data_IF_432250092775
#
_entry.id   IF_432250092775
#
_cell.length_a   1.000
_cell.length_b   1.000
_cell.length_c   1.000
_cell.angle_alpha   90.00
_cell.angle_beta   90.00
_cell.angle_gamma   90.00
#
_symmetry.space_group_name_H-M   'P 1'
#
loop_
_entity.id
_entity.type
_entity.pdbx_description
1 polymer ?
#
# COMPACT_ATOMS: atom_id res chain seq x y z
N UNK A 1 -10.61 11.73 -16.46
CA UNK A 1 -8.87 11.15 -15.74
C UNK A 1 -8.90 10.07 -15.32
N UNK A 2 -7.99 9.15 -15.26
CA UNK A 2 -8.31 8.15 -14.61
C UNK A 2 -7.13 8.13 -12.50
N UNK A 3 -8.52 7.43 -11.90
CA UNK A 3 -7.67 7.44 -10.70
C UNK A 3 -6.52 7.08 -10.22
N UNK A 4 -6.25 6.13 -11.29
CA UNK A 4 -4.69 5.29 -10.41
C UNK A 4 -3.77 5.66 -12.10
N UNK A 5 -2.81 6.05 -11.63
CA UNK A 5 -1.88 5.26 -12.71
C UNK A 5 -0.81 4.01 -12.46
N UNK A 6 -0.84 2.97 -12.82
CA UNK A 6 0.59 1.92 -12.16
C UNK A 6 1.69 1.79 -13.36
N UNK A 7 2.71 1.68 -12.59
CA UNK A 7 4.05 2.38 -13.22
C UNK A 7 4.72 1.07 -13.09
N UNK A 8 4.97 0.26 -14.23
CA UNK A 8 5.64 -0.92 -14.77
C UNK A 8 7.31 -0.93 -15.03
N UNK A 9 8.01 -0.94 -13.90
CA UNK A 9 9.47 -0.62 -14.55
C UNK A 9 10.14 -1.84 -15.32
N UNK A 10 10.66 -2.54 -16.37
CA UNK A 10 11.46 -3.38 -17.02
C UNK A 10 12.27 -3.07 -17.48
N UNK A 11 13.54 -4.56 -17.69
CA UNK A 11 14.85 -4.58 -18.43
C UNK A 11 14.71 -5.99 -19.30
N UNK A 12 15.38 -6.23 -20.65
CA UNK A 12 15.38 -7.34 -20.62
C UNK A 12 16.38 -7.62 -20.65
N UNK A 13 16.76 -9.19 -20.71
CA UNK A 13 18.22 -9.49 -20.83
C UNK A 13 17.88 -11.05 -21.34
N UNK A 14 19.10 -11.89 -21.66
CA UNK A 14 18.89 -13.47 -21.93
C UNK A 14 19.03 -14.45 -20.59
N UNK A 15 19.45 -13.56 -19.51
CA UNK A 15 19.88 -14.47 -18.55
C UNK A 15 18.00 -14.54 -17.55
N UNK A 16 17.59 -13.89 -17.66
CA UNK A 16 15.82 -13.55 -17.70
C UNK A 16 14.85 -13.83 -18.56
N UNK A 17 14.60 -14.74 -19.50
CA UNK A 17 14.15 -14.89 -20.46
C UNK A 17 12.23 -14.66 -19.96
N UNK A 18 11.98 -15.01 -18.76
CA UNK A 18 10.71 -14.77 -18.64
C UNK A 18 9.93 -13.36 -18.41
N UNK A 19 11.02 -12.53 -17.94
CA UNK A 19 10.66 -11.13 -18.07
C UNK A 19 9.56 -10.68 -18.87
N UNK A 20 9.91 -10.94 -20.52
CA UNK A 20 9.26 -10.69 -21.96
C UNK A 20 8.16 -11.13 -21.79
N UNK A 21 7.99 -12.75 -21.27
CA UNK A 21 6.56 -13.19 -20.90
C UNK A 21 5.72 -12.32 -20.08
N UNK A 22 6.17 -12.26 -18.81
CA UNK A 22 5.12 -11.76 -18.01
C UNK A 22 4.54 -10.26 -18.31
N UNK A 23 5.67 -9.51 -19.29
CA UNK A 23 5.54 -7.73 -19.69
C UNK A 23 3.78 -8.44 -20.70
N UNK A 24 3.98 -9.48 -21.71
CA UNK A 24 3.00 -9.79 -22.34
C UNK A 24 1.86 -10.12 -21.57
N UNK A 25 2.04 -11.37 -20.94
CA UNK A 25 0.45 -11.38 -19.88
C UNK A 25 0.09 -10.24 -19.37
N UNK A 26 0.83 -9.69 -18.34
CA UNK A 26 0.16 -8.16 -17.93
C UNK A 26 -0.54 -7.19 -19.17
N UNK A 27 0.21 -7.14 -20.28
CA UNK A 27 -0.16 -6.04 -21.11
C UNK A 27 -1.68 -6.79 -21.88
N UNK A 28 -1.88 -8.04 -21.73
CA UNK A 28 -3.33 -8.59 -22.23
C UNK A 28 -4.16 -9.03 -21.50
N UNK A 29 -3.83 -9.23 -20.19
CA UNK A 29 -5.01 -8.73 -19.05
C UNK A 29 -5.47 -7.67 -18.31
N UNK A 30 -4.68 -7.16 -18.45
CA UNK A 30 -4.43 -5.68 -17.79
C UNK A 30 -5.06 -4.74 -18.91
N UNK A 31 -6.39 -3.73 -18.35
CA UNK A 31 -7.40 -3.16 -19.19
C UNK A 31 -6.83 -1.51 -18.42
N UNK A 32 -6.38 -0.78 -19.37
CA UNK A 32 -6.23 0.39 -19.24
C UNK A 32 -8.08 1.24 -19.45
N UNK A 33 -8.33 2.05 -18.86
CA UNK A 33 -9.66 2.50 -18.93
C UNK A 33 -9.70 4.16 -18.19
N UNK A 34 -10.77 4.84 -18.01
CA UNK A 34 -11.23 5.25 -17.64
C UNK A 34 -10.72 6.00 -15.71
N UNK A 35 -10.13 4.55 -15.32
CA UNK A 35 -10.38 4.55 -13.30
C UNK A 35 -8.87 4.06 -13.69
N UNK A 36 -8.23 3.16 -14.70
CA UNK A 36 -7.12 2.43 -14.22
C UNK A 36 -5.99 3.11 -15.44
N UNK A 37 -4.61 3.55 -15.41
CA UNK A 37 -4.02 3.48 -17.09
C UNK A 37 -2.56 2.71 -16.08
N UNK A 38 -2.14 2.09 -17.05
CA UNK A 38 -1.03 1.09 -16.94
C UNK A 38 -0.04 2.01 -17.86
N UNK A 39 1.24 2.49 -17.31
CA UNK A 39 2.25 2.53 -17.65
C UNK A 39 3.64 2.00 -17.58
N UNK A 40 3.71 1.00 -19.10
CA UNK A 40 4.76 0.63 -19.22
C UNK A 40 6.21 1.00 -19.31
N UNK A 41 7.43 1.05 -18.57
CA UNK A 41 8.41 2.09 -18.64
C UNK A 41 9.40 0.84 -18.77
N UNK A 42 10.39 1.01 -20.16
CA UNK A 42 11.64 0.16 -20.15
C UNK A 42 12.90 1.17 -19.94
N UNK A 43 13.53 0.59 -19.33
CA UNK A 43 14.80 0.45 -18.64
C UNK A 43 16.03 -0.18 -19.63
N UNK A 44 17.16 -0.16 -19.17
CA UNK A 44 18.30 -0.90 -19.67
C UNK A 44 17.92 -1.98 -20.44
N UNK A 45 17.55 -2.59 -21.63
CA UNK A 45 17.63 -3.73 -22.32
C UNK A 45 18.88 -4.43 -23.42
N UNK A 46 19.39 -5.12 -22.97
CA UNK A 46 20.58 -5.80 -23.10
C UNK A 46 19.79 -7.54 -24.57
N UNK A 47 19.03 -7.44 -25.20
CA UNK A 47 17.90 -7.84 -25.72
C UNK A 47 16.95 -7.43 -26.42
N UNK A 48 16.91 -7.43 -28.19
CA UNK A 48 16.21 -6.64 -29.24
C UNK A 48 14.46 -7.34 -28.63
N UNK A 49 13.83 -6.70 -29.15
CA UNK A 49 12.45 -6.99 -29.07
C UNK A 49 10.94 -6.65 -29.59
N UNK A 50 10.11 -6.70 -29.72
CA UNK A 50 8.86 -5.89 -30.29
C UNK A 50 7.56 -5.87 -29.12
N UNK A 51 8.11 -5.51 -27.86
CA UNK A 51 6.96 -5.03 -26.97
C UNK A 51 6.55 -3.88 -27.08
N UNK A 52 7.28 -2.44 -27.61
CA UNK A 52 6.48 -1.39 -27.49
C UNK A 52 5.38 -1.63 -28.51
N UNK A 53 5.16 -2.10 -29.40
CA UNK A 53 3.82 -2.48 -30.80
C UNK A 53 2.78 -3.19 -29.79
N UNK A 54 3.62 -3.92 -29.18
CA UNK A 54 2.84 -5.29 -28.44
C UNK A 54 1.65 -4.21 -26.91
N UNK A 55 2.52 -3.73 -26.19
CA UNK A 55 1.80 -3.19 -25.10
C UNK A 55 1.09 -1.64 -25.95
N UNK A 56 1.07 -1.31 -27.15
CA UNK A 56 0.60 -0.22 -27.06
C UNK A 56 -0.50 -0.48 -28.15
N UNK A 57 -0.67 -1.51 -28.80
CA UNK A 57 -2.05 -2.29 -29.35
C UNK A 57 -2.89 -2.71 -28.43
N UNK A 58 -2.48 -2.84 -27.01
CA UNK A 58 -3.11 -3.48 -25.94
C UNK A 58 -3.69 -2.21 -25.26
N UNK A 59 -3.74 -1.07 -25.72
CA UNK A 59 -4.03 0.54 -25.36
C UNK A 59 -3.37 0.69 -23.98
N UNK A 60 -2.27 0.17 -23.40
CA UNK A 60 -1.04 0.81 -22.60
C UNK A 60 -0.04 1.86 -23.01
N UNK A 61 0.58 2.83 -22.33
CA UNK A 61 1.45 3.81 -22.08
C UNK A 61 2.75 2.64 -22.38
N UNK A 62 3.62 3.32 -23.60
CA UNK A 62 5.07 2.87 -23.02
C UNK A 62 5.81 3.93 -22.98
N UNK A 63 6.61 3.66 -22.41
CA UNK A 63 7.92 4.25 -22.55
C UNK A 63 9.12 4.29 -22.06
N UNK A 64 10.30 4.32 -22.55
CA UNK A 64 11.65 4.27 -22.52
C UNK A 64 12.78 4.96 -21.86
N UNK A 65 13.25 4.61 -20.54
CA UNK A 65 14.37 5.51 -20.11
C UNK A 65 15.52 5.52 -21.22
N UNK A 66 16.22 6.49 -21.58
CA UNK A 66 16.89 6.96 -22.52
C UNK A 66 18.47 6.35 -22.31
N UNK A 67 18.74 6.41 -20.77
CA UNK A 67 20.17 6.33 -20.29
C UNK A 67 20.00 4.53 -20.64
N UNK A 68 20.75 4.29 -21.44
CA UNK A 68 21.28 2.23 -21.57
C UNK A 68 22.12 2.16 -21.16
N UNK A 69 23.10 2.47 -20.35
CA UNK A 69 24.20 1.91 -19.23
C UNK A 69 24.04 0.71 -18.09
N UNK A 70 22.72 1.37 -17.53
CA UNK A 70 21.97 0.00 -16.46
C UNK A 70 20.86 0.31 -15.96
N UNK A 71 20.36 -0.67 -16.13
CA UNK A 71 18.81 -0.36 -15.58
C UNK A 71 18.79 -0.25 -13.96
N UNK A 72 18.05 0.77 -13.77
CA UNK A 72 17.53 1.40 -12.74
C UNK A 72 16.26 1.85 -12.42
N UNK A 73 15.33 1.00 -11.79
CA UNK A 73 14.17 0.64 -11.19
C UNK A 73 13.24 2.21 -11.24
N UNK A 74 14.69 3.05 -10.14
CA UNK A 74 14.09 4.47 -9.53
C UNK A 74 13.94 5.29 -11.15
N UNK A 75 14.85 5.10 -11.70
CA UNK A 75 15.01 6.13 -12.95
C UNK A 75 13.48 5.71 -13.74
N UNK A 76 13.11 4.74 -14.13
CA UNK A 76 11.85 4.26 -14.74
C UNK A 76 10.69 4.51 -13.97
N UNK A 77 10.35 4.41 -12.82
CA UNK A 77 9.41 4.71 -11.76
C UNK A 77 9.21 6.46 -12.13
N UNK A 78 10.45 7.07 -11.76
CA UNK A 78 10.48 9.08 -12.00
C UNK A 78 9.58 9.37 -13.47
N UNK A 79 10.75 8.40 -14.98
CA UNK A 79 10.28 8.47 -15.71
C UNK A 79 8.23 8.55 -16.41
N UNK A 80 8.09 6.99 -15.76
CA UNK A 80 6.53 6.88 -15.71
C UNK A 80 5.65 7.66 -14.62
N UNK A 81 6.25 7.78 -13.80
CA UNK A 81 5.20 9.33 -13.03
C UNK A 81 5.06 10.54 -13.51
N UNK A 82 6.57 11.01 -14.24
CA UNK A 82 6.19 12.44 -14.67
C UNK A 82 4.80 12.30 -15.76
N UNK A 83 4.55 11.11 -16.93
CA UNK A 83 4.01 11.09 -17.68
C UNK A 83 2.66 10.65 -17.00
N UNK A 84 2.80 10.28 -16.05
CA UNK A 84 1.13 9.41 -15.24
C UNK A 84 0.22 11.19 -15.57
N UNK A 85 -1.23 10.54 -16.06
CA UNK A 85 -1.99 11.04 -16.08
C UNK A 85 -3.28 11.29 -15.08
N UNK A 86 -2.61 10.42 -13.73
CA UNK A 86 -3.81 10.16 -12.83
C UNK A 86 -2.57 10.97 -11.52
N UNK A 87 -3.97 11.68 -10.77
CA UNK A 87 -2.85 12.30 -9.44
C UNK A 87 -2.48 11.28 -8.17
N UNK A 88 -2.12 10.15 -8.71
CA UNK A 88 -2.14 8.68 -7.69
C UNK A 88 -1.62 7.88 -8.26
N UNK A 89 -0.66 7.27 -7.86
CA UNK A 89 0.27 6.31 -8.47
C UNK A 89 0.76 5.01 -7.56
N UNK A 90 1.02 4.32 -8.49
CA UNK A 90 1.16 2.36 -7.78
C UNK A 90 2.28 2.37 -8.45
N UNK A 91 3.46 1.73 -8.15
CA UNK A 91 4.77 1.17 -8.79
C UNK A 91 4.27 -0.41 -8.68
N UNK A 92 4.05 -0.68 -9.57
CA UNK A 92 4.34 -2.55 -9.43
C UNK A 92 5.04 -3.03 -10.72
N UNK A 93 5.99 -3.76 -9.66
CA UNK A 93 7.05 -4.62 -10.34
C UNK A 93 6.53 -6.06 -11.12
N UNK A 94 7.27 -6.66 -12.05
CA UNK A 94 7.17 -7.48 -13.55
C UNK A 94 6.96 -8.45 -12.38
N UNK A 95 7.66 -8.52 -12.02
CA UNK A 95 7.48 -10.05 -11.11
C UNK A 95 5.76 -9.97 -10.03
N UNK A 96 5.34 -9.33 -9.99
CA UNK A 96 4.62 -8.93 -8.92
C UNK A 96 3.17 -8.42 -9.98
N UNK A 97 1.92 -9.43 -9.45
CA UNK A 97 0.45 -9.78 -9.60
C UNK A 97 -0.55 -8.41 -8.38
N UNK A 98 -1.38 -8.14 -9.36
CA UNK A 98 -2.91 -7.72 -8.34
C UNK A 98 -3.36 -8.22 -9.01
N UNK A 99 -4.68 -8.85 -8.51
CA UNK A 99 -6.38 -9.35 -9.27
C UNK A 99 -6.95 -8.15 -9.92
N UNK A 100 -7.83 -8.18 -10.62
CA UNK A 100 -8.90 -7.08 -10.96
C UNK A 100 -9.68 -7.03 -9.72
N UNK A 101 -10.42 -7.82 -8.67
CA UNK A 101 -11.22 -7.24 -7.54
C UNK A 101 -10.58 -6.79 -6.86
N UNK A 102 -8.76 -7.36 -6.54
CA UNK A 102 -8.04 -6.20 -5.96
C UNK A 102 -8.02 -4.80 -6.54
N UNK A 103 -7.79 -4.91 -7.81
CA UNK A 103 -7.67 -3.31 -7.96
C UNK A 103 -9.13 -2.47 -7.59
N UNK A 104 -10.01 -2.93 -7.83
CA UNK A 104 -11.65 -2.63 -7.74
C UNK A 104 -11.28 -1.70 -5.73
N UNK A 105 -11.42 -2.89 -5.12
CA UNK A 105 -10.61 -2.46 -3.63
C UNK A 105 -9.71 -1.44 -3.72
N UNK A 106 -8.66 -1.47 -4.04
CA UNK A 106 -7.78 -0.31 -4.11
C UNK A 106 -8.15 0.92 -4.49
N UNK A 107 -9.02 1.13 -5.53
CA UNK A 107 -9.48 2.20 -6.12
C UNK A 107 -10.48 2.64 -4.99
N UNK A 108 -11.23 2.11 -4.43
CA UNK A 108 -11.68 2.44 -3.69
C UNK A 108 -11.26 3.02 -2.49
N UNK A 109 -10.06 2.49 -2.03
CA UNK A 109 -9.29 2.82 -0.82
C UNK A 109 -8.86 4.38 -0.79
N UNK A 110 -8.60 4.22 -1.98
CA UNK A 110 -7.37 5.65 -3.04
C UNK A 110 -8.75 6.82 -2.72
N UNK A 111 -10.29 6.55 -2.57
CA UNK A 111 -11.23 7.31 -2.76
C UNK A 111 -11.73 7.56 -1.46
N UNK A 112 -11.83 6.53 -0.99
CA UNK A 112 -12.07 6.74 0.86
C UNK A 112 -10.62 7.44 1.72
N UNK A 113 -9.51 7.18 1.10
CA UNK A 113 -8.84 8.12 1.70
C UNK A 113 -8.00 9.30 0.99
N UNK A 114 -9.22 9.48 0.26
CA UNK A 114 -8.85 10.81 -0.74
C UNK A 114 -7.20 11.10 -0.98
N UNK A 115 -6.63 10.03 -1.48
CA UNK A 115 -5.34 10.32 -1.83
C UNK A 115 -4.73 11.15 -2.86
N UNK A 116 -5.84 11.00 -3.72
CA UNK A 116 -5.44 12.11 -4.81
C UNK A 116 -5.51 13.44 -4.85
N UNK A 117 -6.15 14.08 -3.20
CA UNK A 117 -6.55 15.31 -3.10
C UNK A 117 -5.70 15.71 -1.88
N UNK A 118 -5.47 14.54 -0.85
CA UNK A 118 -4.29 14.87 0.26
C UNK A 118 -3.35 13.75 0.22
N UNK A 119 -2.09 14.83 -0.17
CA UNK A 119 -0.91 14.74 -0.75
C UNK A 119 0.18 13.57 0.49
N UNK A 120 -0.54 13.59 1.94
CA UNK A 120 -0.06 13.11 3.26
C UNK A 120 -0.44 11.51 3.21
N UNK A 121 -1.96 11.52 2.68
CA UNK A 121 -2.26 10.09 2.72
C UNK A 121 -1.80 9.14 1.62
N UNK A 122 -1.55 8.17 2.51
CA UNK A 122 -0.30 6.60 1.50
C UNK A 122 -1.33 5.62 2.16
N UNK A 123 -1.29 4.37 1.02
CA UNK A 123 -1.19 3.65 0.92
C UNK A 123 -0.49 2.41 0.75
N UNK A 124 -0.30 1.33 1.39
CA UNK A 124 0.65 0.34 1.11
C UNK A 124 0.13 -1.38 0.85
N UNK A 125 0.35 -1.73 -0.14
CA UNK A 125 0.07 -3.05 -0.58
C UNK A 125 0.67 -4.24 0.47
N UNK A 126 0.65 -5.32 0.97
CA UNK A 126 1.30 -6.54 0.96
C UNK A 126 1.42 -7.60 0.27
N UNK A 127 2.91 -8.10 0.51
CA UNK A 127 3.27 -8.74 -0.64
C UNK A 127 3.38 -10.52 -0.13
N UNK A 128 2.72 -11.14 -1.03
CA UNK A 128 2.24 -12.39 -1.04
C UNK A 128 3.50 -13.38 -1.99
N UNK A 129 4.60 -13.46 -1.19
CA UNK A 129 6.21 -14.05 -2.45
C UNK A 129 5.58 -15.78 -2.28
N UNK A 130 5.43 -15.96 -3.30
CA UNK A 130 5.02 -17.60 -3.82
C UNK A 130 5.91 -18.57 -4.33
N UNK A 131 6.11 -19.92 -4.06
CA UNK A 131 6.64 -20.53 -4.12
C UNK A 131 7.12 -21.09 -6.09
N UNK A 132 8.32 -21.62 -6.22
CA UNK A 132 8.53 -22.14 -7.40
C UNK A 132 7.11 -23.18 -8.33
N UNK A 133 6.68 -23.97 -7.37
CA UNK A 133 5.44 -24.64 -7.61
C UNK A 133 4.03 -23.97 -7.45
N UNK A 134 4.16 -22.94 -7.35
CA UNK A 134 3.17 -21.94 -7.58
C UNK A 134 3.17 -21.84 -8.46
N UNK A 135 3.47 -21.08 -9.42
CA UNK A 135 4.12 -20.79 -10.66
C UNK A 135 3.65 -21.76 -12.00
N UNK A 136 4.02 -22.99 -11.60
CA UNK A 136 3.92 -23.91 -12.56
C UNK A 136 2.15 -24.55 -12.37
N UNK A 137 1.54 -24.31 -10.67
CA UNK A 137 0.18 -25.00 -10.55
C UNK A 137 -0.94 -23.77 -11.11
N UNK A 138 -0.68 -22.66 -10.86
CA UNK A 138 -1.64 -21.50 -11.02
C UNK A 138 -1.62 -21.36 -12.34
N UNK A 139 -0.82 -21.77 -13.57
CA UNK A 139 -0.74 -21.69 -15.27
C UNK A 139 -1.99 -22.25 -15.13
N UNK A 140 -2.37 -23.62 -14.38
CA UNK A 140 -3.86 -24.26 -14.76
C UNK A 140 -4.79 -24.11 -14.56
N UNK A 141 -5.20 -23.08 -14.20
CA UNK A 141 -6.25 -21.78 -13.43
C UNK A 141 -6.18 -20.92 -13.80
N UNK A 142 -7.42 -20.14 -14.19
CA UNK A 142 -7.94 -19.41 -14.85
C UNK A 142 -7.80 -18.26 -13.72
N UNK A 143 -7.22 -17.12 -13.94
CA UNK A 143 -6.49 -15.86 -12.91
C UNK A 143 -7.81 -15.70 -11.79
N UNK A 144 -8.69 -15.70 -12.08
CA UNK A 144 -9.67 -15.35 -10.80
C UNK A 144 -9.59 -16.05 -9.72
N UNK A 145 -9.20 -17.25 -10.25
CA UNK A 145 -9.24 -18.50 -8.95
C UNK A 145 -7.76 -18.28 -8.27
N UNK A 146 -6.89 -17.44 -8.87
CA UNK A 146 -6.01 -17.42 -8.30
C UNK A 146 -5.44 -16.76 -6.39
N UNK A 147 -6.60 -15.52 -6.45
CA UNK A 147 -6.76 -14.91 -4.94
C UNK A 147 -7.32 -16.38 -4.08
N UNK A 148 -8.28 -17.26 -4.82
CA UNK A 148 -8.85 -18.22 -3.33
C UNK A 148 -7.95 -18.93 -3.81
N UNK A 149 -6.87 -19.46 -4.07
CA UNK A 149 -6.28 -20.76 -4.08
C UNK A 149 -4.70 -19.98 -2.96
N UNK A 150 -4.27 -18.99 -3.18
CA UNK A 150 -3.07 -18.23 -2.66
C UNK A 150 -3.64 -17.69 -0.88
N UNK A 151 -4.88 -17.26 -1.42
CA UNK A 151 -5.25 -17.25 0.42
C UNK A 151 -5.69 -18.71 1.28
N UNK A 152 -6.46 -19.42 0.71
CA UNK A 152 -6.34 -20.37 1.02
C UNK A 152 -5.28 -21.36 1.99
N UNK A 153 -4.18 -20.88 0.91
CA UNK A 153 -2.59 -21.69 1.68
C UNK A 153 -2.31 -20.83 2.81
N UNK A 154 -2.41 -19.98 2.20
CA UNK A 154 -2.05 -18.52 3.31
C UNK A 154 -2.30 -18.67 4.55
N UNK A 155 -3.79 -18.87 4.87
CA UNK A 155 -4.73 -19.25 5.77
C UNK A 155 -3.95 -20.32 6.95
N UNK A 156 -4.56 -21.62 5.65
CA UNK A 156 -4.47 -22.70 5.92
C UNK A 156 -3.04 -23.00 6.54
N UNK A 157 -1.57 -22.18 6.06
CA UNK A 157 -0.37 -22.10 6.87
C UNK A 157 0.37 -23.40 6.00
N UNK A 158 -0.34 -23.81 4.77
CA UNK A 158 0.34 -25.50 4.62
C UNK A 158 1.69 -25.08 3.62
N UNK A 159 1.61 -24.17 2.99
CA UNK A 159 3.12 -23.44 2.57
C UNK A 159 3.60 -24.07 1.26
N UNK A 160 2.23 -24.64 0.67
CA UNK A 160 2.05 -24.93 -0.90
C UNK A 160 2.31 -23.91 -1.82
N UNK A 161 1.78 -23.09 -1.97
CA UNK A 161 1.86 -21.61 -2.57
C UNK A 161 2.75 -20.37 -1.96
N UNK A 162 2.57 -20.47 -1.22
CA UNK A 162 2.92 -18.91 -0.25
C UNK A 162 4.27 -19.36 0.64
N UNK A 163 5.84 -19.00 -0.36
CA UNK A 163 6.67 -18.62 0.20
C UNK A 163 7.21 -17.91 2.07
N UNK A 164 6.64 -16.65 1.74
CA UNK A 164 6.59 -15.93 2.89
C UNK A 164 5.64 -14.89 2.51
N UNK A 165 5.28 -13.99 3.76
CA UNK A 165 4.33 -12.94 3.62
C UNK A 165 5.48 -11.52 4.15
N UNK A 166 5.24 -10.84 3.08
CA UNK A 166 5.80 -9.67 3.55
C UNK A 166 4.74 -8.23 3.76
N UNK A 167 4.29 -7.23 5.04
CA UNK A 167 3.41 -6.44 4.97
C UNK A 167 4.42 -5.37 4.61
N UNK A 168 5.71 -5.48 4.25
CA UNK A 168 6.87 -3.83 4.29
C UNK A 168 7.30 -4.30 3.03
N UNK A 169 6.31 -4.31 2.23
CA UNK A 169 6.79 -4.54 0.52
C UNK A 169 6.80 -3.01 0.00
N UNK A 170 8.15 -2.28 0.07
CA UNK A 170 8.20 -0.42 -0.21
C UNK A 170 8.01 -0.50 -1.83
N UNK A 171 7.87 -1.17 -2.42
CA UNK A 171 7.72 -1.00 -4.19
C UNK A 171 6.52 -0.75 -4.05
N UNK A 172 5.64 -1.38 -3.73
CA UNK A 172 4.20 -1.16 -3.58
C UNK A 172 3.44 -0.42 -2.96
N UNK A 173 3.82 0.24 -3.21
CA UNK A 173 3.59 1.57 -2.70
C UNK A 173 2.39 2.84 -3.17
N UNK A 174 1.05 2.98 -2.91
CA UNK A 174 0.06 4.28 -3.62
C UNK A 174 0.62 5.23 -2.82
N UNK A 175 0.83 6.30 -3.59
CA UNK A 175 0.61 7.69 -3.20
C UNK A 175 0.57 8.51 -4.30
N UNK A 176 0.02 10.18 -3.76
CA UNK A 176 -0.19 11.03 -4.36
C UNK A 176 0.78 11.55 -5.39
N UNK A 177 1.40 11.85 -6.41
CA UNK A 177 1.70 11.94 -7.46
C UNK A 177 2.66 13.32 -7.20
N UNK A 178 2.00 14.22 -6.98
CA UNK A 178 2.91 15.69 -6.53
C UNK A 178 3.19 15.60 -4.47
N UNK A 179 2.80 14.55 -3.92
CA UNK A 179 4.36 14.49 -3.08
C UNK A 179 5.31 13.51 -3.98
N UNK A 180 5.13 12.66 -4.42
CA UNK A 180 6.42 11.63 -4.60
C UNK A 180 7.32 12.63 -5.71
N UNK A 181 6.74 13.71 -6.55
CA UNK A 181 7.49 13.92 -7.44
C UNK A 181 8.17 15.55 -6.00
N UNK A 182 7.70 15.91 -5.23
CA UNK A 182 7.79 16.96 -4.33
C UNK A 182 9.04 16.67 -3.31
N UNK A 183 9.29 14.89 -3.03
CA UNK A 183 10.07 14.38 -2.39
C UNK A 183 11.18 14.21 -3.23
N UNK A 184 10.98 14.83 -4.64
CA UNK A 184 12.58 14.35 -5.57
C UNK A 184 12.32 12.45 -6.45
N UNK A 185 11.13 12.35 -6.12
CA UNK A 185 10.82 10.69 -6.66
C UNK A 185 11.94 9.50 -5.80
N UNK A 186 12.11 8.27 -6.54
CA UNK A 186 13.33 7.89 -6.25
C UNK A 186 14.66 8.22 -6.72
N UNK A 187 15.05 8.06 -5.53
CA UNK A 187 17.13 8.13 -6.09
C UNK A 187 17.76 7.83 -6.50
N UNK A 188 18.12 8.30 -8.08
CA UNK A 188 18.52 7.88 -8.96
C UNK A 188 20.37 7.41 -8.97
N UNK A 189 20.66 7.95 -7.63
CA UNK A 189 22.07 7.01 -7.42
C UNK A 189 21.94 5.62 -6.70
N UNK A 190 20.75 5.17 -6.86
CA UNK A 190 20.94 3.46 -6.62
C UNK A 190 20.54 2.75 -7.89
N UNK A 191 21.38 2.12 -8.18
CA UNK A 191 21.82 1.57 -9.57
C UNK A 191 21.72 0.10 -9.59
N UNK A 192 20.85 -0.72 -10.08
CA UNK A 192 20.73 -2.00 -9.90
C UNK A 192 19.90 -2.22 -8.66
N UNK A 193 20.15 -3.40 -8.39
CA UNK A 193 19.36 -4.22 -6.88
C UNK A 193 18.79 -3.27 -5.70
N UNK A 194 17.91 -3.02 -5.81
CA UNK A 194 17.50 -3.06 -3.62
C UNK A 194 18.31 -1.45 -3.30
N UNK A 195 17.17 -1.24 -2.36
CA UNK A 195 17.25 -0.29 -1.49
C UNK A 195 16.72 1.08 -2.35
N UNK A 196 16.80 1.31 -3.09
CA UNK A 196 15.81 2.44 -4.26
C UNK A 196 14.76 2.67 -3.12
N UNK A 197 13.42 1.79 -3.27
CA UNK A 197 12.52 1.54 -2.38
C UNK A 197 12.70 2.32 -0.82
N UNK A 198 13.25 1.33 -0.01
CA UNK A 198 13.02 1.70 1.00
C UNK A 198 13.58 3.22 1.64
N UNK A 199 14.78 3.92 0.58
CA UNK A 199 15.04 4.88 0.36
C UNK A 199 13.92 6.22 -0.10
N UNK A 200 13.20 5.78 -0.62
CA UNK A 200 11.65 6.34 -1.15
C UNK A 200 10.95 6.43 0.23
N UNK A 201 10.71 5.07 0.42
CA UNK A 201 9.54 4.77 1.59
C UNK A 201 10.09 5.51 3.07
N UNK A 202 11.33 6.07 3.46
CA UNK A 202 11.71 6.50 4.61
C UNK A 202 11.29 7.76 3.91
N UNK A 203 11.52 8.87 3.21
CA UNK A 203 11.43 10.08 3.32
C UNK A 203 9.94 9.89 3.10
N UNK A 204 8.78 9.44 2.63
CA UNK A 204 7.68 9.31 2.44
C UNK A 204 7.24 9.36 4.16
N UNK A 205 7.42 8.11 5.05
CA UNK A 205 6.97 8.03 6.30
C UNK A 205 7.76 9.75 6.89
N UNK A 206 8.95 9.75 6.51
CA UNK A 206 9.35 11.62 7.48
C UNK A 206 8.30 12.24 6.63
N UNK A 207 7.93 12.38 5.72
CA UNK A 207 7.16 13.16 5.57
C UNK A 207 5.33 13.40 5.85
N UNK A 208 5.00 12.58 5.53
CA UNK A 208 3.72 12.14 5.79
C UNK A 208 3.14 11.72 7.26
N UNK A 209 4.05 11.73 8.18
CA UNK A 209 3.53 10.97 9.61
C UNK A 209 4.37 12.33 10.68
N UNK A 210 4.12 12.12 12.04
CA UNK A 210 4.63 12.66 13.12
C UNK A 210 5.60 12.23 13.12
N UNK A 211 7.13 12.21 12.51
CA UNK A 211 8.38 11.12 12.83
C UNK A 211 8.96 11.17 14.05
N UNK A 212 9.17 12.28 13.98
CA UNK A 212 9.65 12.45 15.78
C UNK A 212 9.05 12.05 16.87
N UNK A 213 7.79 11.46 16.64
CA UNK A 213 7.26 11.19 17.51
C UNK A 213 7.28 9.18 17.73
N UNK A 214 8.05 8.72 16.34
CA UNK A 214 8.28 7.38 16.23
C UNK A 214 9.10 6.82 17.55
N UNK A 215 8.61 5.84 18.18
CA UNK A 215 9.72 5.11 18.90
C UNK A 215 10.45 3.93 18.52
N UNK A 216 11.31 4.39 17.34
CA UNK A 216 12.18 3.13 16.65
C UNK A 216 13.25 3.58 17.04
N UNK A 217 14.27 2.17 16.65
CA UNK A 217 15.60 1.82 16.33
C UNK A 217 16.05 1.93 14.92
N UNK A 218 15.93 2.90 14.48
CA UNK A 218 16.78 3.02 12.61
C UNK A 218 17.62 2.46 11.97
N UNK A 219 18.63 1.83 13.37
CA UNK A 219 20.06 1.22 13.01
C UNK A 219 19.77 -0.22 12.79
N UNK A 220 18.72 -0.66 13.25
CA UNK A 220 18.31 -2.03 13.36
C UNK A 220 17.89 -2.83 12.41
N UNK A 221 18.39 -3.98 11.66
CA UNK A 221 16.97 -4.31 10.64
C UNK A 221 16.81 -5.78 10.99
N UNK A 222 15.43 -5.62 11.25
CA UNK A 222 14.98 -6.56 11.91
C UNK A 222 14.25 -7.20 10.55
N UNK A 223 14.69 -8.18 10.11
CA UNK A 223 14.54 -9.18 8.64
C UNK A 223 12.96 -10.13 9.78
N UNK A 224 12.82 -10.18 10.78
CA UNK A 224 11.84 -10.97 11.46
C UNK A 224 10.60 -10.11 11.39
N UNK A 225 9.32 -10.50 11.03
CA UNK A 225 8.13 -9.54 10.72
C UNK A 225 7.07 -10.53 11.40
N UNK A 226 7.11 -10.19 12.73
CA UNK A 226 6.19 -10.68 13.26
C UNK A 226 6.08 -9.34 14.52
N UNK A 227 5.13 -9.31 15.29
CA UNK A 227 4.65 -8.37 16.59
C UNK A 227 5.71 -8.47 17.70
N UNK A 228 6.16 -9.51 17.91
CA UNK A 228 7.20 -10.01 19.29
C UNK A 228 8.01 -8.68 18.71
N UNK A 229 8.32 -8.84 17.68
CA UNK A 229 10.26 -7.80 16.94
C UNK A 229 9.95 -7.28 16.59
N UNK A 230 8.63 -6.05 16.52
CA UNK A 230 9.05 -5.00 15.58
C UNK A 230 9.48 -3.61 16.27
N UNK A 231 10.97 -4.03 15.64
CA UNK A 231 12.54 -3.26 15.67
C UNK A 231 12.95 -2.72 14.68
N UNK A 232 13.14 -1.55 14.51
CA UNK A 232 13.97 -1.24 13.18
C UNK A 232 13.50 -0.70 12.18
N UNK A 233 13.71 -0.36 11.41
CA UNK A 233 13.18 0.44 9.96
C UNK A 233 11.92 -0.47 9.36
N UNK A 234 12.42 -1.89 9.19
CA UNK A 234 11.60 -3.05 8.64
C UNK A 234 10.55 -2.86 9.19
N UNK A 235 10.07 -3.04 10.50
CA UNK A 235 8.96 -3.50 11.41
C UNK A 235 8.29 -1.84 11.20
N UNK A 236 8.75 -0.72 11.21
CA UNK A 236 8.21 0.25 10.91
C UNK A 236 7.56 0.21 9.75
N UNK A 237 7.83 0.39 8.53
CA UNK A 237 7.27 0.00 7.43
C UNK A 237 6.31 -0.75 7.12
N UNK A 238 6.32 -1.91 8.12
CA UNK A 238 5.61 -3.04 8.25
C UNK A 238 3.85 -2.84 8.67
N UNK A 239 4.13 -1.97 9.93
CA UNK A 239 2.55 -1.46 9.89
C UNK A 239 2.31 -0.96 9.42
N UNK A 240 2.09 -0.31 8.10
CA UNK A 240 1.38 0.28 7.16
C UNK A 240 1.06 -0.50 6.10
N UNK A 241 1.48 -1.99 5.85
CA UNK A 241 1.21 -3.20 4.88
C UNK A 241 -0.30 -3.75 5.79
N UNK A 242 -0.41 -3.63 6.46
CA UNK A 242 -1.38 -4.76 7.53
C UNK A 242 -3.06 -3.68 6.94
N UNK A 243 -3.12 -2.54 7.31
CA UNK A 243 -3.98 -2.04 6.96
C UNK A 243 -4.87 -2.38 5.53
N UNK A 244 -3.93 -2.65 4.16
CA UNK A 244 -4.89 -3.16 3.09
C UNK A 244 -4.98 -4.99 2.98
N UNK A 245 -4.60 -5.68 4.44
CA UNK A 245 -4.85 -7.16 4.80
C UNK A 245 -6.77 -7.29 5.60
N UNK A 246 -6.74 -6.09 5.80
CA UNK A 246 -8.01 -6.28 6.48
C UNK A 246 -9.30 -5.99 5.57
N UNK A 247 -9.03 -5.87 4.00
CA UNK A 247 -9.61 -5.55 3.04
C UNK A 247 -9.86 -6.94 2.51
N UNK A 248 -8.59 -7.55 2.77
CA UNK A 248 -7.96 -9.00 1.43
C UNK A 248 -7.56 -8.43 0.52
N UNK A 249 -7.01 -7.20 0.21
CA UNK A 249 -5.61 -6.76 -0.82
C UNK A 249 -4.23 -7.39 -0.41
N UNK A 250 -4.05 -7.98 -1.38
CA UNK A 250 -2.71 -8.57 -1.32
C UNK A 250 -1.87 -8.43 -3.03
N UNK A 251 -0.92 -8.40 -2.97
CA UNK A 251 0.05 -8.39 -4.49
C UNK A 251 1.17 -9.39 -3.98
N UNK A 252 0.97 -10.37 -5.21
CA UNK A 252 1.55 -11.49 -5.36
C UNK A 252 2.65 -11.58 -6.17
N UNK A 253 3.76 -11.82 -5.72
CA UNK A 253 5.18 -11.91 -6.00
C UNK A 253 5.80 -13.59 -6.59
N UNK A 254 5.62 -13.44 -7.85
CA UNK A 254 5.56 -14.96 -8.49
C UNK A 254 7.78 -15.09 -8.51
N UNK A 255 7.93 -16.84 -8.23
CA UNK A 255 9.18 -16.54 -8.17
C UNK A 255 9.72 -16.85 -9.66
N UNK A 256 11.32 -15.97 -9.23
CA UNK A 256 11.47 -16.27 -10.42
C UNK A 256 13.19 -16.87 -10.03
N UNK A 257 14.12 -17.10 -10.65
CA UNK A 257 15.73 -16.94 -10.68
C UNK A 257 16.01 -15.48 -10.59
N UNK A 258 17.46 -15.91 -10.19
CA UNK A 258 17.97 -14.38 -9.32
C UNK A 258 19.31 -14.27 -9.94
N UNK A 259 19.61 -14.17 -11.02
CA UNK A 259 20.82 -14.05 -12.01
C UNK A 259 21.40 -12.65 -11.98
N UNK A 260 22.76 -12.62 -11.66
CA UNK A 260 23.30 -11.43 -12.18
C UNK A 260 23.30 -10.69 -13.70
N UNK A 261 22.16 -10.60 -13.27
CA UNK A 261 21.73 -10.04 -14.68
C UNK A 261 22.55 -8.60 -15.03
N UNK A 262 23.29 -8.35 -15.73
CA UNK A 262 24.36 -7.11 -16.64
C UNK A 262 24.74 -6.57 -15.69
N UNK A 263 25.37 -7.17 -14.87
CA UNK A 263 25.75 -6.45 -13.25
C UNK A 263 24.40 -5.83 -12.47
N UNK A 264 23.48 -6.57 -12.66
CA UNK A 264 22.00 -5.87 -11.57
C UNK A 264 22.59 -5.71 -10.24
N UNK A 265 23.32 -7.20 -9.69
CA UNK A 265 23.77 -7.51 -8.62
C UNK A 265 24.71 -6.95 -8.09
N UNK A 266 25.58 -6.62 -8.84
CA UNK A 266 27.26 -5.53 -8.75
C UNK A 266 26.93 -5.01 -7.48
N UNK A 267 26.04 -3.80 -7.04
CA UNK A 267 25.99 -2.79 -6.70
C UNK A 267 25.05 -2.61 -5.09
N UNK A 268 24.54 -3.69 -4.92
CA UNK A 268 23.51 -4.19 -4.19
C UNK A 268 24.48 -3.93 -2.85
N UNK A 269 26.12 -3.78 -2.26
CA UNK A 269 26.62 -3.70 -0.85
C UNK A 269 26.84 -2.64 -1.21
N UNK A 270 26.23 -1.48 -1.64
CA UNK A 270 26.88 0.04 -2.48
C UNK A 270 25.74 0.60 -1.70
N UNK A 271 24.35 0.23 -2.66
CA UNK A 271 23.23 1.01 -2.20
C UNK A 271 22.44 0.86 -1.01
N UNK A 272 23.14 -0.73 -0.14
CA UNK A 272 22.81 -0.91 1.16
C UNK A 272 23.46 0.54 2.11
N UNK A 273 24.80 0.20 1.76
CA UNK A 273 25.62 1.40 2.43
C UNK A 273 24.90 2.57 2.06
N UNK A 274 24.66 3.20 1.21
CA UNK A 274 24.16 4.21 0.83
C UNK A 274 22.93 4.76 1.75
N UNK A 275 22.09 3.75 1.93
CA UNK A 275 20.52 3.37 2.23
C UNK A 275 20.59 3.54 3.91
N UNK A 276 21.71 2.92 4.03
CA UNK A 276 22.09 3.57 6.22
C UNK A 276 22.44 5.02 6.31
N UNK A 277 23.44 5.12 5.43
CA UNK A 277 24.13 6.46 5.55
C UNK A 277 22.75 7.76 5.17
N UNK A 278 21.45 7.39 5.09
CA UNK A 278 20.49 8.32 4.60
C UNK A 278 19.99 7.95 5.89
N UNK A 279 19.66 6.70 6.21
CA UNK A 279 18.72 6.75 7.44
C UNK A 279 19.27 7.11 8.57
N UNK A 280 20.35 6.95 8.75
CA UNK A 280 21.31 7.79 10.00
C UNK A 280 21.08 9.20 9.70
N UNK A 281 20.58 9.63 9.06
CA UNK A 281 20.88 11.18 8.81
C UNK A 281 19.36 11.73 8.66
N UNK A 282 18.35 10.58 8.34
CA UNK A 282 16.79 11.33 7.60
C UNK A 282 16.21 12.16 8.17
N UNK A 283 16.01 12.90 9.73
CA UNK A 283 16.17 14.64 9.80
C UNK A 283 16.61 15.43 8.48
N UNK A 284 17.69 15.37 8.07
CA UNK A 284 17.95 16.42 7.25
C UNK A 284 18.22 15.92 5.75
N UNK A 285 17.79 14.39 5.41
CA UNK A 285 17.46 14.13 4.31
C UNK A 285 16.93 14.36 3.21
N UNK A 286 17.18 15.11 2.11
CA UNK A 286 15.99 15.36 1.43
C UNK A 286 16.35 15.40 -0.08
N UNK A 287 15.88 15.01 -1.00
CA UNK A 287 16.33 15.21 -2.42
C UNK A 287 15.68 16.79 -3.04
N UNK A 288 16.49 16.73 -4.19
CA UNK A 288 15.64 18.24 -5.17
C UNK A 288 14.30 17.23 -5.62
N UNK A 289 12.86 18.19 -5.48
CA UNK A 289 12.24 18.14 -6.41
C UNK A 289 11.95 17.85 -7.81
N UNK A 290 11.49 16.48 -8.25
CA UNK A 290 11.69 16.75 -9.80
C UNK A 290 10.42 17.20 -10.55
N UNK A 291 9.63 18.27 -10.01
CA UNK A 291 8.28 18.87 -10.13
C UNK A 291 8.08 19.74 -8.99
N UNK A 292 7.75 20.78 -9.05
CA UNK A 292 6.81 21.99 -8.08
C UNK A 292 5.81 22.05 -8.55
N UNK A 293 5.02 21.56 -8.35
CA UNK A 293 3.66 21.51 -8.02
C UNK A 293 2.24 22.51 -7.56
N UNK A 294 2.24 23.37 -7.59
CA UNK A 294 1.32 23.59 -6.95
C UNK A 294 0.03 22.99 -6.36
N UNK A 295 0.36 22.48 -5.26
CA UNK A 295 -0.55 21.06 -4.64
C UNK A 295 -1.68 21.76 -3.62
N UNK A 296 -3.11 21.81 -3.60
CA UNK A 296 -3.79 22.25 -2.72
C UNK A 296 -3.07 21.37 -1.49
N UNK A 297 -3.13 21.78 -0.55
CA UNK A 297 -3.19 21.27 0.60
C UNK A 297 -4.61 20.61 1.45
N UNK A 298 -5.16 19.81 1.01
CA UNK A 298 -6.35 19.80 1.73
C UNK A 298 -6.13 18.69 2.39
N UNK A 299 -7.30 19.06 3.96
CA UNK A 299 -6.97 18.29 5.11
C UNK A 299 -8.14 17.15 4.80
N UNK A 300 -8.63 16.38 5.89
CA UNK A 300 -9.78 15.68 6.26
C UNK A 300 -9.71 16.07 7.50
N UNK A 301 -11.38 15.99 7.65
CA UNK A 301 -11.67 16.34 8.94
C UNK A 301 -12.32 15.45 10.16
N UNK A 302 -12.00 15.46 11.30
CA UNK A 302 -12.49 13.90 11.79
C UNK A 302 -13.13 14.06 13.30
N UNK A 303 -14.00 13.64 12.79
CA UNK A 303 -15.54 14.01 14.02
C UNK A 303 -15.26 12.73 14.73
N UNK A 304 -15.17 13.09 16.27
CA UNK A 304 -15.50 12.03 17.31
C UNK A 304 -15.84 12.21 18.28
N UNK A 305 -16.83 12.02 19.46
CA UNK A 305 -16.54 12.31 20.77
C UNK A 305 -15.50 12.12 21.84
N UNK A 306 -15.04 10.93 21.76
CA UNK A 306 -13.41 10.33 22.88
C UNK A 306 -12.58 10.76 22.12
N UNK A 307 -11.48 11.11 22.89
CA UNK A 307 -10.23 11.56 22.07
C UNK A 307 -9.39 10.21 21.75
N UNK A 308 -9.53 9.48 20.74
CA UNK A 308 -8.27 8.71 20.60
C UNK A 308 -7.10 8.87 20.76
N UNK A 309 -6.11 8.05 20.23
CA UNK A 309 -4.54 9.06 20.20
C UNK A 309 -4.50 8.91 18.67
N UNK A 310 -4.39 10.22 17.97
CA UNK A 310 -4.69 10.71 16.73
C UNK A 310 -3.48 10.85 15.95
N UNK A 311 -2.14 10.19 17.00
CA UNK A 311 -0.97 10.11 16.29
C UNK A 311 -1.01 8.91 15.16
N UNK A 312 -1.27 7.95 15.87
CA UNK A 312 -1.72 6.70 14.87
C UNK A 312 -2.60 6.72 13.76
N UNK A 313 -3.66 7.68 13.82
CA UNK A 313 -4.09 8.05 12.85
C UNK A 313 -3.37 9.07 11.44
N UNK A 314 -2.71 9.72 11.93
CA UNK A 314 -1.72 10.18 10.69
C UNK A 314 -1.39 9.38 9.87
N UNK A 315 -1.38 7.99 10.21
CA UNK A 315 0.03 7.09 9.62
C UNK A 315 -1.27 7.10 8.09
N UNK A 316 -2.93 6.78 8.28
CA UNK A 316 -3.68 6.29 7.46
C UNK A 316 -4.46 7.49 6.58
N UNK A 317 -4.25 8.31 7.24
CA UNK A 317 -5.18 9.89 6.91
C UNK A 317 -4.76 10.91 6.18
N UNK A 318 -3.21 10.92 6.52
CA UNK A 318 -2.41 12.10 5.89
C UNK A 318 -2.51 13.25 6.66
N UNK A 319 -2.92 14.60 6.23
CA UNK A 319 -3.49 15.60 6.88
C UNK A 319 -4.66 15.36 7.36
N UNK A 320 -4.99 16.28 8.62
CA UNK A 320 -6.58 15.95 9.21
C UNK A 320 -6.47 17.05 10.40
N UNK A 321 -7.91 17.72 10.18
CA UNK A 321 -8.40 18.26 11.83
C UNK A 321 -9.10 17.15 12.66
N UNK A 322 -8.58 17.81 13.73
CA UNK A 322 -9.82 16.99 15.10
C UNK A 322 -10.97 18.39 15.61
N UNK A 323 -12.16 17.34 15.57
CA UNK A 323 -13.42 18.33 16.17
C UNK A 323 -14.09 17.47 16.93
N UNK A 324 -14.79 17.75 17.88
CA UNK A 324 -15.84 17.34 18.73
C UNK A 324 -17.23 17.39 17.89
N UNK A 325 -17.85 16.31 17.95
CA UNK A 325 -18.77 16.23 17.14
C UNK A 325 -20.31 17.36 17.85
N UNK A 326 -19.94 17.19 19.14
CA UNK A 326 -21.15 18.16 19.63
C UNK A 326 -20.99 19.44 19.34
N UNK A 327 -19.42 19.96 18.70
CA UNK A 327 -19.21 21.10 18.69
C UNK A 327 -19.44 21.43 17.54
N UNK A 328 -19.89 20.54 16.54
CA UNK A 328 -20.28 20.41 15.18
C UNK A 328 -21.72 20.73 14.83
N UNK A 329 -22.49 20.02 15.75
CA UNK A 329 -23.84 20.50 15.59
C UNK A 329 -24.28 21.23 16.58
N UNK A 330 -23.43 21.89 17.18
CA UNK A 330 -24.18 23.27 17.77
C UNK A 330 -23.98 24.69 16.76
N UNK A 331 -23.45 24.45 15.86
CA UNK A 331 -22.92 25.63 15.17
C UNK A 331 -23.86 25.54 13.82
N UNK A 332 -24.19 26.36 13.12
CA UNK A 332 -25.45 26.84 12.05
C UNK A 332 -24.47 25.88 10.15
N UNK A 333 -25.89 25.46 9.75
CA UNK A 333 -24.71 24.78 8.53
C UNK A 333 -23.83 25.77 8.05
N UNK A 334 -24.41 27.24 8.15
CA UNK A 334 -23.36 27.94 6.91
C UNK A 334 -22.16 28.45 7.49
N UNK A 335 -22.27 28.21 9.26
CA UNK A 335 -20.64 28.72 9.25
C UNK A 335 -19.83 27.34 9.69
N UNK A 336 -20.55 26.64 9.39
CA UNK A 336 -20.23 24.87 8.96
C UNK A 336 -19.56 24.59 7.90
N UNK A 337 -19.84 25.12 6.52
CA UNK A 337 -19.77 25.03 5.12
C UNK A 337 -18.34 26.37 5.01
N UNK A 338 -18.49 27.46 5.91
CA UNK A 338 -17.62 28.33 5.86
C UNK A 338 -16.05 27.63 6.54
N UNK A 339 -16.47 27.04 7.76
CA UNK A 339 -15.27 26.67 8.06
C UNK A 339 -14.44 25.21 7.31
N UNK A 340 -15.30 24.67 6.73
CA UNK A 340 -14.92 23.39 5.95
C UNK A 340 -14.02 24.29 4.67
N UNK A 341 -14.20 25.53 4.04
CA UNK A 341 -13.76 26.09 2.89
C UNK A 341 -12.33 26.46 3.21
N UNK A 342 -12.47 26.90 4.77
CA UNK A 342 -11.72 28.03 5.20
C UNK A 342 -10.35 27.16 5.53
N UNK A 343 -10.53 26.26 6.33
CA UNK A 343 -9.70 25.02 6.46
C UNK A 343 -9.45 23.88 5.78
N UNK A 344 -9.67 24.31 4.34
CA UNK A 344 -9.69 23.27 3.19
C UNK A 344 -10.35 21.87 3.57
N UNK A 345 -10.80 21.68 4.07
CA UNK A 345 -11.72 20.06 4.04
C UNK A 345 -11.91 19.46 2.90
N UNK A 346 -11.72 18.41 2.66
CA UNK A 346 -12.14 17.88 1.28
C UNK A 346 -13.12 16.39 1.51
N UNK A 347 -13.07 16.10 2.82
CA UNK A 347 -13.40 14.90 3.35
C UNK A 347 -13.94 14.84 4.83
N UNK A 348 -15.07 14.36 5.01
CA UNK A 348 -15.19 14.66 6.35
C UNK A 348 -15.20 13.05 6.73
N UNK A 349 -14.54 12.55 8.07
CA UNK A 349 -14.54 10.96 8.67
C UNK A 349 -15.32 11.34 9.75
N UNK A 350 -16.42 10.13 10.06
CA UNK A 350 -17.20 9.89 11.56
C UNK A 350 -16.52 8.63 12.20
N UNK A 351 -16.39 8.44 13.84
CA UNK A 351 -16.84 7.66 14.38
C UNK A 351 -17.42 6.59 13.86
N UNK A 352 -17.40 5.27 13.25
CA UNK A 352 -18.32 4.62 13.04
C UNK A 352 -19.29 4.47 14.30
N UNK A 353 -19.19 4.33 15.40
CA UNK A 353 -20.15 4.33 16.29
C UNK A 353 -21.00 5.57 16.39
N UNK A 354 -20.55 6.36 15.97
CA UNK A 354 -21.51 8.13 15.80
C UNK A 354 -22.17 8.25 14.36
N UNK A 355 -22.21 7.78 13.63
CA UNK A 355 -22.05 7.71 11.94
C UNK A 355 -23.65 7.73 11.89
N UNK A 356 -24.58 6.96 12.43
CA UNK A 356 -26.32 7.15 12.36
C UNK A 356 -26.38 8.18 13.12
N UNK A 357 -25.53 8.87 14.08
CA UNK A 357 -26.66 10.04 14.65
C UNK A 357 -26.08 11.51 14.21
N UNK A 358 -25.48 11.16 13.12
CA UNK A 358 -24.60 12.27 12.16
C UNK A 358 -25.28 12.31 11.05
N UNK A 359 -25.61 11.12 10.64
CA UNK A 359 -26.28 11.21 9.44
C UNK A 359 -27.22 12.11 8.52
N UNK A 360 -27.73 12.88 9.11
CA UNK A 360 -29.26 13.25 8.68
C UNK A 360 -28.83 15.04 8.82
N UNK A 361 -27.67 15.36 9.76
CA UNK A 361 -27.01 16.17 9.59
C UNK A 361 -25.95 16.76 8.50
N UNK A 362 -25.16 15.40 8.29
CA UNK A 362 -23.87 15.74 6.89
C UNK A 362 -24.49 15.08 6.04
N UNK A 363 -25.49 15.02 5.48
CA UNK A 363 -26.46 14.51 4.21
C UNK A 363 -25.91 15.10 2.93
N UNK A 364 -25.62 16.18 2.86
CA UNK A 364 -25.47 17.07 1.77
C UNK A 364 -23.36 16.60 1.54
N UNK A 365 -22.94 16.22 2.55
CA UNK A 365 -21.50 16.40 2.49
C UNK A 365 -21.04 14.79 2.28
N UNK A 366 -19.58 14.46 1.45
CA UNK A 366 -19.07 13.51 1.55
C UNK A 366 -18.71 13.16 2.79
N UNK A 367 -19.08 11.96 3.07
CA UNK A 367 -19.02 11.21 4.59
C UNK A 367 -17.89 10.06 4.56
N UNK A 368 -16.88 9.65 5.24
CA UNK A 368 -16.25 8.20 5.57
C UNK A 368 -16.56 7.93 7.16
N UNK A 369 -16.70 6.90 7.47
CA UNK A 369 -16.59 7.06 8.43
C UNK A 369 -15.55 5.57 8.59
N UNK A 370 -15.06 5.68 10.32
CA UNK A 370 -13.92 4.61 10.50
C UNK A 370 -13.84 3.65 12.14
N UNK A 371 -13.72 2.86 11.91
CA UNK A 371 -13.45 1.74 13.24
C UNK A 371 -12.38 1.65 13.33
N UNK A 372 -11.78 1.60 14.90
CA UNK A 372 -10.75 0.91 15.27
C UNK A 372 -10.58 -0.96 15.05
N UNK A 373 -9.59 -1.18 14.11
CA UNK A 373 -9.32 -2.50 14.19
C UNK A 373 -9.12 -3.56 15.20
N UNK A 374 -8.82 -4.58 14.80
CA UNK A 374 -8.50 -5.41 16.10
C UNK A 374 -7.39 -5.18 16.45
N UNK A 375 -6.20 -5.22 15.63
CA UNK A 375 -4.95 -5.31 15.46
C UNK A 375 -4.35 -3.59 16.50
N UNK A 376 -3.70 -3.63 17.15
CA UNK A 376 -3.06 -2.35 17.45
C UNK A 376 -2.74 -1.34 16.48
N UNK A 377 -3.08 -0.26 16.31
CA UNK A 377 -3.35 0.92 15.69
C UNK A 377 -3.22 0.25 14.17
N UNK A 378 -4.65 -0.77 13.98
CA UNK A 378 -5.62 -0.58 12.59
C UNK A 378 -6.46 0.40 12.94
N UNK A 379 -6.71 0.86 11.69
CA UNK A 379 -8.13 1.64 11.51
C UNK A 379 -8.58 1.18 10.14
N UNK A 380 -10.40 1.01 10.44
CA UNK A 380 -10.85 0.50 8.89
C UNK A 380 -11.73 1.73 8.78
N UNK A 381 -11.69 2.15 7.61
CA UNK A 381 -12.54 2.82 6.90
C UNK A 381 -13.88 2.61 5.63
N UNK A 382 -15.07 3.16 5.99
CA UNK A 382 -16.23 3.01 5.09
C UNK A 382 -16.80 3.66 4.43
N UNK A 383 -17.87 3.62 3.56
CA UNK A 383 -18.42 4.43 3.00
C UNK A 383 -20.12 3.76 2.92
N UNK A 384 -20.95 4.34 3.15
CA UNK A 384 -22.47 4.15 2.63
C UNK A 384 -22.45 2.99 1.88
N UNK A 385 -22.10 2.71 0.83
CA UNK A 385 -21.72 1.83 -0.21
C UNK A 385 -21.34 0.72 -0.05
N UNK A 386 -20.52 0.95 0.44
CA UNK A 386 -19.30 -0.44 1.41
C UNK A 386 -19.15 -1.13 2.73
N UNK A 387 -20.32 -0.69 3.36
CA UNK A 387 -20.32 -1.25 4.82
C UNK A 387 -20.89 -2.74 4.57
N UNK A 388 -21.90 -3.07 3.55
CA UNK A 388 -22.02 -4.60 3.73
C UNK A 388 -21.01 -5.33 2.83
N UNK A 389 -20.25 -4.92 1.87
CA UNK A 389 -18.80 -5.60 1.02
C UNK A 389 -17.90 -5.86 2.20
N UNK A 390 -17.59 -4.85 3.10
CA UNK A 390 -16.73 -4.56 4.08
C UNK A 390 -16.72 -5.82 5.41
N UNK A 391 -18.17 -5.22 5.48
CA UNK A 391 -18.46 -6.56 7.16
C UNK A 391 -18.26 -8.01 6.69
N UNK A 392 -18.93 -8.58 5.15
CA UNK A 392 -18.30 -9.65 4.60
C UNK A 392 -17.04 -10.03 4.77
N UNK A 393 -16.02 -9.43 4.04
CA UNK A 393 -14.53 -9.77 3.53
C UNK A 393 -13.95 -9.03 4.92
N UNK A 394 -14.17 -8.08 5.69
CA UNK A 394 -13.72 -7.96 7.10
C UNK A 394 -13.72 -8.88 8.18
N UNK A 395 -14.83 -9.32 8.21
CA UNK A 395 -14.99 -10.96 9.25
C UNK A 395 -14.67 -11.93 8.56
N UNK A 396 -14.85 -12.27 7.81
CA UNK A 396 -13.69 -13.44 6.78
C UNK A 396 -12.51 -13.40 6.74
N UNK A 397 -11.65 -12.64 7.54
CA UNK A 397 -10.49 -13.08 8.16
C UNK A 397 -9.48 -13.62 7.02
N UNK A 398 -9.10 -13.21 5.45
CA UNK A 398 -8.05 -14.20 5.16
C UNK A 398 -6.95 -13.49 6.02
N UNK A 399 -6.37 -13.63 7.26
CA UNK A 399 -5.25 -13.90 7.74
C UNK A 399 -4.06 -14.98 7.08
N UNK A 400 -2.84 -14.40 6.75
CA UNK A 400 -1.61 -15.17 6.43
C UNK A 400 -1.27 -16.39 7.80
N UNK A 401 -0.94 -17.31 7.35
CA UNK A 401 -0.38 -17.97 8.38
C UNK A 401 0.75 -17.66 8.96
N UNK A 402 1.35 -16.26 8.41
CA UNK A 402 2.45 -15.64 9.64
C UNK A 402 1.55 -14.52 10.05
N UNK A 403 0.69 -13.51 9.83
CA UNK A 403 -0.57 -12.79 10.32
C UNK A 403 -1.38 -13.33 11.81
N UNK A 404 -1.65 -14.85 11.35
CA UNK A 404 -2.33 -15.99 12.59
C UNK A 404 -1.01 -16.04 13.45
N UNK A 405 0.21 -16.20 13.63
CA UNK A 405 0.91 -16.28 14.07
C UNK A 405 1.62 -15.03 15.10
N UNK A 406 1.41 -13.89 14.06
CA UNK A 406 1.83 -12.87 14.77
C UNK A 406 0.48 -12.34 15.58
N UNK A 407 -0.29 -12.86 15.20
CA UNK A 407 -1.76 -12.28 16.01
C UNK A 407 -1.94 -13.29 17.12
N UNK A 408 -1.51 -14.41 17.28
CA UNK A 408 -1.38 -15.33 18.20
C UNK A 408 -0.34 -15.13 19.43
N UNK A 409 0.51 -14.69 19.05
CA UNK A 409 1.98 -14.24 19.78
C UNK A 409 1.20 -12.86 21.03
N UNK A 410 1.44 -11.94 20.22
CA UNK A 410 0.79 -11.01 20.48
C UNK A 410 -0.64 -10.85 21.33
N UNK A 411 -2.02 -12.30 21.46
CA UNK A 411 -2.81 -12.43 22.09
C UNK A 411 -2.51 -13.25 22.92
N UNK A 412 -1.44 -13.94 22.95
CA UNK A 412 -1.02 -14.77 24.27
C UNK A 412 0.13 -14.17 25.25
N UNK A 413 0.33 -12.63 24.85
CA UNK A 413 0.99 -11.73 25.61
C UNK A 413 -0.37 -10.63 26.27
N UNK A 414 -1.42 -11.03 26.15
CA UNK A 414 -2.32 -10.52 26.53
C UNK A 414 -2.90 -11.22 27.97
N UNK A 415 -3.55 -10.70 28.73
CA UNK A 415 -4.22 -10.56 30.36
C UNK A 415 -5.32 -11.60 29.81
N UNK A 416 -5.58 -12.48 30.32
CA UNK A 416 -6.74 -13.45 31.18
C UNK A 416 -8.33 -13.00 30.39
N UNK A 417 -8.45 -11.71 31.12
CA UNK A 417 -9.24 -10.61 30.82
C UNK A 417 -9.56 -10.63 29.44
N UNK A 418 -8.34 -9.53 28.65
CA UNK A 418 -8.36 -9.18 27.96
C UNK A 418 -8.59 -10.67 26.52
N UNK A 419 -8.06 -11.25 26.74
CA UNK A 419 -8.24 -12.59 25.90
C UNK A 419 -10.10 -12.80 25.99
N UNK A 420 -10.30 -13.58 26.34
CA UNK A 420 -11.55 -13.24 26.83
C UNK A 420 -12.46 -12.48 26.04
N UNK A 421 -12.64 -11.03 25.94
CA UNK A 421 -13.10 -10.04 25.47
C UNK A 421 -13.05 -9.84 24.29
N UNK A 422 -11.95 -10.59 23.72
CA UNK A 422 -11.28 -10.38 21.75
C UNK A 422 -12.64 -11.86 21.52
N UNK A 423 -12.17 -12.88 22.12
CA UNK A 423 -12.85 -14.40 22.21
C UNK A 423 -14.80 -13.88 22.03
N UNK A 424 -14.94 -13.54 22.83
CA UNK A 424 -16.77 -12.69 23.08
C UNK A 424 -17.18 -11.86 22.09
N UNK A 425 -16.05 -10.81 21.97
CA UNK A 425 -15.95 -10.34 20.25
C UNK A 425 -16.33 -10.97 18.94
N UNK A 426 -15.62 -12.01 19.14
CA UNK A 426 -15.44 -12.36 17.66
C UNK A 426 -16.45 -13.64 17.31
N UNK A 427 -17.19 -14.50 18.71
CA UNK A 427 -17.99 -14.67 18.87
C UNK A 427 -19.60 -14.16 18.17
N UNK A 428 -19.64 -13.28 19.16
CA UNK A 428 -20.74 -12.54 18.74
C UNK A 428 -20.60 -11.83 17.44
N UNK A 429 -19.99 -11.62 16.78
CA UNK A 429 -19.91 -10.92 15.17
C UNK A 429 -19.97 -12.61 14.26
N UNK A 430 -20.06 -13.83 14.90
CA UNK A 430 -20.12 -14.83 13.98
C UNK A 430 -18.67 -14.86 13.56
N UNK A 431 -17.48 -14.66 13.71
CA UNK A 431 -16.35 -14.65 13.16
C UNK A 431 -15.70 -16.00 13.55
N UNK A 432 -15.64 -16.70 14.35
CA UNK A 432 -15.66 -17.57 14.98
C UNK A 432 -17.06 -18.68 15.25
N UNK A 433 -17.35 -19.59 14.88
CA UNK A 433 -18.16 -20.67 14.91
C UNK A 433 -18.18 -21.36 15.77
N UNK A 434 -17.42 -22.14 15.93
CA UNK A 434 -16.90 -23.21 17.26
C UNK A 434 -15.92 -23.11 18.69
N UNK A 435 -15.79 -24.14 19.04
CA UNK A 435 -14.88 -23.96 20.03
C UNK A 435 -13.10 -24.65 19.57
N UNK A 436 -12.74 -24.59 18.35
CA UNK A 436 -11.61 -24.93 17.58
C UNK A 436 -10.59 -23.95 18.11
N UNK A 437 -10.97 -22.84 18.37
CA UNK A 437 -10.24 -21.35 18.72
C UNK A 437 -9.92 -21.32 20.01
N UNK A 438 -10.32 -22.51 21.25
CA UNK A 438 -9.77 -22.48 22.50
C UNK A 438 -8.30 -22.55 21.81
N UNK A 439 -7.63 -21.54 22.97
CA UNK A 439 -6.30 -21.40 23.51
C UNK A 439 -6.22 -21.51 24.52
#
# INVERSE_FOLDING_TARGET
>A
MALLSVIIPFGLSKERPYIEERIIEKAKSFQSDENIEFIFVEGYSSKDHELKNFIQANHHIYLKDMDQKAFSQGRCRNLGASYAHSNVLLFLDVDCYISLDNFEKILKLIQIKNIANNPNAILVLPVVYLTQKANEILKNYEIDFWDVLIQEDLISGKKKFVKFFSPSSTSSLIINKHKFLELGGNNENFIGHGYEDFDLFARVLKSCIKFEKMPFNLNYDSRNWNFCNFKGFRSWFSLLGYEACFYGIYMYHFWHIEPNQNGYMNRKHKNHKLFYKHLKNLKDYHLKPLKIANVKNVKNLVLIRERYDFDSLSIYLGDFIYKNIDEIIAIKEEDFKNYLNKEKISQILIDGNEYDSLKHFLKDYSCVYFKKGILPDSWLFFDENSDEIYKRKYWNFDLSATQINETRAYFNSLSFEEKNGIIDFLKKNEIIDDDRYKF
#
